data_IF_955240322603
#
_entry.id   IF_955240322603
#
_cell.length_a   1.000
_cell.length_b   1.000
_cell.length_c   1.000
_cell.angle_alpha   90.00
_cell.angle_beta   90.00
_cell.angle_gamma   90.00
#
_symmetry.space_group_name_H-M   'P 1'
#
loop_
_entity.id
_entity.type
_entity.pdbx_description
1 polymer ?
#
# COMPACT_ATOMS: atom_id res chain seq x y z
N UNK A 1 -27.26 -1.59 -11.33
CA UNK A 1 -26.89 -0.63 -10.28
C UNK A 1 -25.19 -0.74 -11.05
N UNK A 2 -24.74 0.36 -11.29
CA UNK A 2 -23.16 1.19 -12.05
C UNK A 2 -22.68 1.47 -10.41
N UNK A 3 -21.98 0.23 -9.28
CA UNK A 3 -21.54 1.10 -8.24
C UNK A 3 -20.27 1.97 -8.73
N UNK A 4 -20.48 3.06 -8.41
CA UNK A 4 -19.03 3.90 -8.82
C UNK A 4 -18.33 3.72 -7.56
N UNK A 5 -17.19 2.49 -8.23
CA UNK A 5 -15.52 2.78 -7.17
C UNK A 5 -15.35 3.90 -7.61
N UNK A 6 -14.95 4.93 -6.92
CA UNK A 6 -14.03 6.18 -6.91
C UNK A 6 -12.54 5.29 -7.73
N UNK A 7 -11.89 5.62 -8.70
CA UNK A 7 -10.69 5.53 -9.41
C UNK A 7 -10.02 5.92 -8.51
N UNK A 8 -8.67 5.39 -8.02
CA UNK A 8 -7.72 6.00 -7.71
C UNK A 8 -6.99 5.89 -8.83
N UNK A 9 -6.14 7.46 -9.09
CA UNK A 9 -5.19 7.81 -10.30
C UNK A 9 -4.31 6.49 -10.83
N UNK A 10 -4.34 5.52 -10.49
CA UNK A 10 -3.62 4.57 -10.62
C UNK A 10 -3.84 3.46 -9.47
N UNK A 11 -3.67 2.21 -10.22
CA UNK A 11 -3.26 1.07 -9.09
C UNK A 11 -2.06 0.43 -9.49
N UNK A 12 -1.20 -0.23 -8.86
CA UNK A 12 -0.22 -1.35 -9.39
C UNK A 12 -0.33 -2.45 -7.96
N UNK A 13 -0.41 -3.73 -9.07
CA UNK A 13 -0.24 -5.39 -8.15
C UNK A 13 0.67 -5.99 -8.78
N UNK A 14 0.83 -6.69 -7.33
CA UNK A 14 1.80 -7.71 -7.89
C UNK A 14 1.07 -9.33 -7.61
N UNK A 15 1.56 -10.03 -8.76
CA UNK A 15 0.85 -11.70 -8.73
C UNK A 15 0.39 -12.04 -7.28
N UNK A 16 -1.38 -12.08 -7.34
CA UNK A 16 -2.12 -12.92 -6.87
C UNK A 16 -2.55 -14.18 -6.94
N UNK A 17 -2.97 -14.95 -5.86
CA UNK A 17 -3.68 -16.31 -6.58
C UNK A 17 -4.66 -16.44 -7.22
N UNK A 18 -5.68 -15.65 -7.44
CA UNK A 18 -7.26 -15.70 -7.53
C UNK A 18 -7.38 -14.16 -8.26
N UNK A 19 -8.11 -14.88 -9.42
CA UNK A 19 -9.07 -13.78 -10.01
C UNK A 19 -9.90 -12.47 -9.52
N UNK A 20 -10.23 -12.82 -8.31
CA UNK A 20 -11.09 -11.86 -7.36
C UNK A 20 -10.17 -11.36 -6.34
N UNK A 21 -8.88 -11.39 -6.11
CA UNK A 21 -8.17 -10.77 -5.25
C UNK A 21 -7.75 -9.83 -6.47
N UNK A 22 -7.47 -10.10 -7.67
CA UNK A 22 -6.86 -9.03 -8.97
C UNK A 22 -8.12 -7.97 -9.04
N UNK A 23 -9.19 -8.45 -9.37
CA UNK A 23 -10.24 -7.37 -9.42
C UNK A 23 -10.58 -6.42 -8.63
N UNK A 24 -10.21 -7.01 -7.03
CA UNK A 24 -10.00 -5.98 -5.55
C UNK A 24 -9.03 -4.61 -6.18
N UNK A 25 -8.11 -5.36 -6.24
CA UNK A 25 -6.39 -4.50 -6.04
C UNK A 25 -6.77 -3.51 -7.51
N UNK A 26 -6.56 -3.58 -8.67
CA UNK A 26 -6.99 -3.28 -9.68
C UNK A 26 -7.83 -2.92 -10.67
N UNK A 27 -8.84 -3.44 -9.83
CA UNK A 27 -10.54 -3.18 -10.58
C UNK A 27 -10.69 -4.44 -11.72
N UNK A 28 -9.78 -4.99 -12.04
CA UNK A 28 -9.86 -5.88 -13.14
C UNK A 28 -9.00 -7.37 -12.89
N UNK A 29 -9.21 -8.74 -13.88
CA UNK A 29 -8.39 -9.56 -13.60
C UNK A 29 -7.17 -9.52 -14.29
N UNK A 30 -6.07 -10.58 -14.17
CA UNK A 30 -4.58 -10.19 -14.73
C UNK A 30 -3.56 -11.29 -13.97
N UNK A 31 -3.68 -10.33 -12.46
CA UNK A 31 -2.94 -10.73 -11.23
C UNK A 31 -2.34 -11.95 -10.86
N UNK A 32 -3.48 -12.98 -11.58
CA UNK A 32 -3.60 -13.88 -11.32
C UNK A 32 -2.61 -14.95 -12.29
N UNK A 33 -2.27 -14.41 -13.64
CA UNK A 33 -1.95 -14.82 -14.71
C UNK A 33 -0.38 -14.69 -14.27
N UNK A 34 0.04 -13.23 -13.51
CA UNK A 34 1.38 -12.67 -13.85
C UNK A 34 2.54 -14.21 -13.62
N UNK A 35 3.76 -14.24 -14.34
CA UNK A 35 4.78 -15.06 -14.13
C UNK A 35 5.09 -14.98 -12.96
N UNK A 36 5.91 -16.31 -12.00
CA UNK A 36 6.39 -15.84 -10.50
C UNK A 36 7.59 -15.49 -10.79
N UNK A 37 7.67 -14.24 -10.98
CA UNK A 37 8.62 -13.59 -11.20
C UNK A 37 8.95 -12.39 -10.24
N UNK A 38 10.01 -12.49 -9.04
CA UNK A 38 10.18 -11.09 -8.30
C UNK A 38 10.24 -10.10 -8.85
N UNK A 39 9.26 -9.02 -8.08
CA UNK A 39 9.25 -7.75 -8.71
C UNK A 39 8.21 -7.37 -9.73
N UNK A 40 7.64 -8.50 -10.63
CA UNK A 40 6.61 -8.55 -11.98
C UNK A 40 5.18 -7.85 -11.37
N UNK A 41 4.85 -6.95 -11.45
CA UNK A 41 3.75 -6.27 -11.19
C UNK A 41 3.61 -5.77 -12.63
N UNK A 42 1.38 -5.50 -12.27
CA UNK A 42 0.58 -4.79 -13.47
C UNK A 42 0.70 -3.47 -12.99
N UNK A 43 0.66 -2.33 -13.53
CA UNK A 43 0.27 -1.32 -13.62
C UNK A 43 -0.78 -0.42 -14.33
N UNK A 44 -2.08 -0.87 -13.93
CA UNK A 44 -3.43 -0.18 -13.89
C UNK A 44 -3.46 1.43 -14.27
N UNK A 45 -4.02 1.93 -15.16
CA UNK A 45 -4.18 3.43 -15.19
C UNK A 45 -5.25 3.41 -16.24
N UNK A 46 -4.93 3.98 -17.35
CA UNK A 46 -5.94 3.95 -18.38
C UNK A 46 -5.97 2.63 -19.27
N UNK A 47 -4.34 1.98 -19.35
CA UNK A 47 -4.18 0.31 -19.78
C UNK A 47 -3.67 -0.37 -18.82
N UNK A 48 -3.84 -1.59 -19.04
CA UNK A 48 -2.38 -2.55 -18.33
C UNK A 48 -1.06 -2.46 -19.16
N UNK A 49 -0.19 -2.22 -18.11
CA UNK A 49 0.93 -1.95 -18.41
C UNK A 49 1.64 -3.75 -17.56
N UNK A 50 2.54 -4.53 -18.06
CA UNK A 50 2.95 -5.16 -17.42
C UNK A 50 4.12 -4.78 -17.25
N UNK A 51 5.12 -4.54 -15.92
CA UNK A 51 6.45 -4.09 -15.75
C UNK A 51 6.90 -5.10 -14.74
N UNK A 52 8.60 -4.20 -14.60
CA UNK A 52 9.30 -4.78 -13.97
C UNK A 52 9.86 -3.80 -12.62
N UNK A 53 9.64 -3.77 -11.02
CA UNK A 53 9.75 -2.61 -10.46
C UNK A 53 11.11 -3.07 -10.34
N UNK A 54 11.98 -2.10 -9.94
CA UNK A 54 13.66 -1.37 -9.26
C UNK A 54 13.30 -2.56 -7.87
N UNK A 55 14.66 -3.29 -8.23
CA UNK A 55 14.47 -3.77 -6.68
C UNK A 55 15.64 -2.87 -5.77
N UNK A 56 15.33 -2.67 -4.60
CA UNK A 56 15.98 -1.97 -3.92
C UNK A 56 16.06 -2.98 -2.36
N UNK A 57 17.21 -3.20 -2.01
CA UNK A 57 17.81 -3.67 -0.82
C UNK A 57 17.55 -3.13 0.51
N UNK A 58 17.81 -3.51 1.65
CA UNK A 58 17.47 -2.79 2.84
C UNK A 58 18.39 -1.79 3.17
N UNK A 59 19.80 -2.60 3.02
CA UNK A 59 20.82 -1.78 2.96
C UNK A 59 21.13 -0.38 1.97
N UNK A 60 20.52 -0.75 1.25
CA UNK A 60 20.37 0.39 0.45
C UNK A 60 19.10 1.58 0.63
N UNK A 61 18.29 1.37 1.06
CA UNK A 61 17.16 1.86 1.97
C UNK A 61 17.42 2.55 3.03
N UNK A 62 18.20 1.80 4.00
CA UNK A 62 19.21 2.33 4.93
C UNK A 62 19.67 3.78 5.09
N UNK A 63 20.59 3.37 4.45
CA UNK A 63 22.11 4.30 3.77
C UNK A 63 21.04 5.82 3.18
N UNK A 64 20.13 5.89 2.68
CA UNK A 64 19.31 6.84 1.86
C UNK A 64 18.64 7.35 3.02
N UNK A 65 18.52 6.76 3.73
CA UNK A 65 17.19 6.99 4.94
C UNK A 65 17.89 7.62 6.04
N UNK A 66 19.64 7.35 6.17
CA UNK A 66 19.65 8.34 7.37
C UNK A 66 19.97 9.55 7.35
N UNK A 67 20.07 9.78 6.30
CA UNK A 67 20.42 11.48 5.71
C UNK A 67 19.43 12.63 6.76
N UNK A 68 18.18 11.54 6.77
CA UNK A 68 16.55 12.30 7.38
C UNK A 68 16.45 11.74 8.48
N UNK A 69 17.43 11.08 9.08
CA UNK A 69 16.93 10.81 11.01
C UNK A 69 17.47 12.16 11.40
N UNK A 70 16.13 12.89 12.22
CA UNK A 70 15.90 13.89 12.82
C UNK A 70 16.63 13.22 14.41
N UNK A 71 17.79 13.76 14.96
CA UNK A 71 18.31 13.56 16.31
C UNK A 71 16.39 14.31 17.21
N UNK A 72 16.31 13.17 18.28
CA UNK A 72 14.75 13.90 19.17
C UNK A 72 15.33 14.80 19.58
N UNK A 73 15.14 16.06 19.51
CA UNK A 73 15.12 16.93 20.55
C UNK A 73 14.07 16.64 21.30
N UNK A 74 14.50 16.49 22.61
CA UNK A 74 13.61 16.00 23.88
C UNK A 74 12.41 16.67 23.94
N UNK A 75 11.51 16.32 23.88
CA UNK A 75 10.03 17.18 23.61
C UNK A 75 9.69 16.93 25.05
N UNK A 76 9.77 18.40 25.54
CA UNK A 76 9.46 18.24 27.20
C UNK A 76 8.66 17.36 27.28
N UNK A 77 7.79 16.22 28.06
CA UNK A 77 6.72 15.92 28.11
C UNK A 77 5.91 17.10 28.56
N UNK A 78 4.41 16.64 28.44
CA UNK A 78 3.34 17.23 29.11
C UNK A 78 2.36 17.01 27.78
N UNK A 79 0.74 16.33 27.95
CA UNK A 79 0.12 16.04 29.26
C UNK A 79 -0.23 14.45 29.48
N UNK A 80 -0.58 14.47 30.50
CA UNK A 80 -1.03 12.99 31.66
C UNK A 80 -2.49 12.25 30.99
N UNK A 81 -2.83 10.86 30.20
CA UNK A 81 -3.94 10.40 30.96
C UNK A 81 -5.19 10.95 30.90
N UNK A 82 -5.92 11.52 29.69
CA UNK A 82 -7.44 11.39 29.73
C UNK A 82 -8.00 10.15 29.40
N UNK A 83 -8.80 9.80 30.70
CA UNK A 83 -9.68 8.74 30.90
C UNK A 83 -10.44 8.55 29.27
N UNK A 84 -10.72 7.45 28.70
CA UNK A 84 -11.36 6.81 27.53
C UNK A 84 -12.70 7.14 28.13
N UNK A 85 -13.55 8.08 27.55
CA UNK A 85 -15.26 8.02 28.09
C UNK A 85 -15.44 6.97 27.16
N UNK A 86 -16.45 5.97 27.87
CA UNK A 86 -16.85 4.42 27.24
C UNK A 86 -17.88 4.59 26.35
N UNK A 87 -17.79 4.85 24.90
CA UNK A 87 -19.03 4.87 24.55
C UNK A 87 -19.63 3.39 24.36
N UNK A 88 -20.83 3.66 25.22
CA UNK A 88 -22.21 2.60 25.36
C UNK A 88 -22.71 2.29 23.54
N UNK A 89 -22.78 1.04 23.35
CA UNK A 89 -23.57 1.17 22.23
C UNK A 89 -25.40 0.34 23.08
N UNK A 90 -25.89 1.70 22.52
CA UNK A 90 -27.57 1.35 22.63
C UNK A 90 -28.07 -0.07 21.67
N UNK A 91 -28.74 -1.17 21.90
CA UNK A 91 -29.19 -2.32 21.78
C UNK A 91 -30.04 -1.96 20.10
#
# INVERSE_FOLDING_TARGET
MQSHITRVGGALGFRLPTRTASEVVIVQSGLEQLPSIPGRAIYMKENFTELQVSYIDDNVMWKHLKEYEVEEHEHPESHENQPSDGDTCDD
#
